data_IF_929997789220
#
_entry.id   IF_929997789220
#
_cell.length_a   1.000
_cell.length_b   1.000
_cell.length_c   1.000
_cell.angle_alpha   90.00
_cell.angle_beta   90.00
_cell.angle_gamma   90.00
#
_symmetry.space_group_name_H-M   'P 1'
#
loop_
_entity.id
_entity.type
_entity.pdbx_description
1 polymer ?
#
# COMPACT_ATOMS: atom_id res chain seq x y z
N UNK A 1 50.64 7.33 18.19
CA UNK A 1 49.21 8.40 19.10
C UNK A 1 48.26 7.76 18.91
N UNK A 2 47.55 6.56 19.51
CA UNK A 2 46.75 6.13 19.62
C UNK A 2 45.34 6.68 19.97
N UNK A 3 44.08 7.46 19.90
CA UNK A 3 43.39 7.86 19.69
C UNK A 3 41.95 6.52 20.73
N UNK A 4 41.82 7.42 21.49
CA UNK A 4 41.01 6.99 22.58
C UNK A 4 39.48 6.61 22.17
N UNK A 5 39.39 5.09 22.10
CA UNK A 5 38.13 4.51 22.25
C UNK A 5 36.90 4.90 22.83
N UNK A 6 36.02 5.89 22.56
CA UNK A 6 34.73 6.12 23.44
C UNK A 6 34.01 5.31 23.90
N UNK A 7 33.92 4.80 25.09
CA UNK A 7 32.79 3.88 25.36
C UNK A 7 31.78 4.10 24.89
N UNK A 8 31.16 2.71 24.34
CA UNK A 8 29.55 3.09 24.04
C UNK A 8 28.86 4.02 25.13
N UNK A 9 27.80 5.02 24.45
CA UNK A 9 27.33 5.38 25.42
C UNK A 9 26.11 4.82 25.80
N UNK A 10 25.60 4.59 27.33
CA UNK A 10 24.42 4.39 27.81
C UNK A 10 23.07 4.34 26.62
N UNK A 11 23.00 2.76 26.50
CA UNK A 11 21.39 2.69 25.80
C UNK A 11 20.36 4.08 25.95
N UNK A 12 19.95 4.37 25.26
CA UNK A 12 18.75 5.76 25.02
C UNK A 12 17.66 4.98 25.59
N UNK A 13 17.09 4.63 26.75
CA UNK A 13 15.49 4.12 26.80
C UNK A 13 14.45 4.32 25.39
N UNK A 14 14.25 3.46 24.64
CA UNK A 14 13.72 3.21 23.81
C UNK A 14 12.27 4.06 23.87
N UNK A 15 12.11 4.94 23.00
CA UNK A 15 10.53 5.89 22.81
C UNK A 15 9.25 4.70 23.70
N UNK A 16 9.44 3.94 23.08
CA UNK A 16 8.08 2.38 23.36
C UNK A 16 8.51 2.36 25.18
N UNK A 17 9.51 2.24 25.38
CA UNK A 17 9.30 2.25 27.21
C UNK A 17 8.74 3.51 27.69
N UNK A 18 8.40 4.31 27.27
CA UNK A 18 7.96 5.45 27.92
C UNK A 18 6.24 5.64 27.75
N UNK A 19 5.74 5.27 26.62
CA UNK A 19 4.15 5.49 26.46
C UNK A 19 3.37 4.71 27.22
N UNK A 20 4.00 3.52 28.22
CA UNK A 20 3.25 3.07 28.79
C UNK A 20 1.95 1.77 28.15
N UNK A 21 2.07 2.04 26.83
CA UNK A 21 0.98 1.48 25.37
C UNK A 21 1.26 -0.18 25.83
N UNK A 22 -0.11 -0.51 26.25
CA UNK A 22 -0.18 -2.14 25.56
C UNK A 22 0.45 -2.42 24.32
N UNK A 23 0.41 -1.89 23.11
CA UNK A 23 0.68 -1.83 22.14
C UNK A 23 2.53 -2.49 21.99
N UNK A 24 3.17 -2.34 23.05
CA UNK A 24 4.66 -2.63 22.45
C UNK A 24 5.38 -3.92 23.06
N UNK A 25 4.48 -4.69 23.33
CA UNK A 25 4.31 -6.26 23.50
C UNK A 25 4.39 -6.94 22.57
N UNK A 26 3.23 -7.18 21.75
CA UNK A 26 2.83 -7.68 19.98
C UNK A 26 4.22 -7.04 19.12
N UNK A 27 4.78 -5.94 19.41
CA UNK A 27 5.55 -5.97 17.89
C UNK A 27 7.45 -6.12 18.50
N UNK A 28 7.65 -6.63 19.52
CA UNK A 28 8.74 -7.05 19.84
C UNK A 28 9.58 -8.56 19.09
N UNK A 29 8.35 -9.01 18.71
CA UNK A 29 8.77 -10.55 17.99
C UNK A 29 9.14 -10.45 16.43
N UNK A 30 8.06 -9.13 15.72
CA UNK A 30 8.60 -8.79 14.54
C UNK A 30 9.52 -8.25 14.26
N UNK A 31 9.57 -7.09 15.53
CA UNK A 31 11.00 -6.26 15.30
C UNK A 31 12.46 -7.15 15.24
N UNK A 32 12.47 -8.03 16.29
CA UNK A 32 13.68 -8.66 16.77
C UNK A 32 13.46 -10.00 15.47
N UNK A 33 12.69 -10.12 14.90
CA UNK A 33 12.64 -10.81 13.19
C UNK A 33 13.57 -10.27 12.11
N UNK A 34 13.07 -9.06 12.33
CA UNK A 34 14.14 -8.21 11.21
C UNK A 34 15.39 -7.55 11.70
N UNK A 35 15.68 -7.84 12.76
CA UNK A 35 16.98 -7.58 13.23
C UNK A 35 17.89 -8.83 12.99
N UNK A 36 17.28 -10.16 13.18
CA UNK A 36 17.77 -11.26 12.86
C UNK A 36 18.22 -11.46 11.57
N UNK A 37 17.12 -10.94 10.71
CA UNK A 37 17.45 -11.01 9.45
C UNK A 37 18.52 -10.46 8.86
N UNK A 38 18.67 -9.15 9.47
CA UNK A 38 20.07 -8.09 9.86
C UNK A 38 21.17 -8.57 9.61
N UNK A 39 21.02 -9.51 10.88
CA UNK A 39 22.35 -10.18 11.36
C UNK A 39 23.21 -9.32 12.38
N UNK A 40 23.91 -9.72 13.49
CA UNK A 40 25.07 -8.95 14.16
C UNK A 40 25.81 -7.63 13.55
N UNK A 41 25.50 -7.36 12.25
CA UNK A 41 26.30 -6.21 11.82
C UNK A 41 24.75 -4.59 11.83
N UNK A 42 23.63 -4.83 12.06
CA UNK A 42 22.20 -4.12 11.78
C UNK A 42 22.85 -2.49 12.77
N UNK A 43 23.27 -1.81 12.36
CA UNK A 43 23.40 -0.02 12.96
C UNK A 43 22.13 0.58 13.40
N UNK A 44 20.87 0.16 12.88
CA UNK A 44 19.52 0.93 13.08
C UNK A 44 18.24 0.02 13.10
N UNK A 45 17.68 0.06 13.48
CA UNK A 45 16.32 -0.86 13.28
C UNK A 45 15.19 1.00 13.64
N UNK A 46 14.66 1.22 12.32
CA UNK A 46 13.35 2.19 12.48
C UNK A 46 12.38 1.34 12.05
N UNK A 47 11.14 1.92 12.66
CA UNK A 47 10.20 2.12 12.80
C UNK A 47 9.18 3.50 12.13
N UNK A 48 7.95 2.74 10.94
CA UNK A 48 7.34 4.03 10.29
C UNK A 48 5.88 3.61 10.53
N UNK A 49 5.01 4.52 9.81
CA UNK A 49 4.06 4.15 9.27
C UNK A 49 2.87 4.55 10.21
N UNK A 50 1.37 3.73 10.68
CA UNK A 50 0.79 3.93 11.53
C UNK A 50 1.28 3.38 12.97
N UNK A 51 2.50 2.67 13.37
CA UNK A 51 2.57 2.18 13.86
C UNK A 51 3.72 3.54 14.83
N UNK A 52 4.44 3.78 14.06
CA UNK A 52 5.45 5.01 14.71
C UNK A 52 4.55 6.58 15.03
N UNK A 53 3.19 6.36 13.94
CA UNK A 53 2.38 7.86 14.47
C UNK A 53 1.18 7.47 15.41
N UNK A 54 1.28 6.15 15.92
CA UNK A 54 0.73 6.01 17.10
C UNK A 54 -0.90 5.67 16.59
N UNK A 55 -0.79 5.54 15.21
CA UNK A 55 -2.39 5.31 14.13
C UNK A 55 -2.76 4.07 13.90
N UNK A 56 -2.03 2.91 14.81
CA UNK A 56 -1.49 1.73 14.33
C UNK A 56 -3.27 1.17 14.87
N UNK A 57 -4.48 0.30 14.13
CA UNK A 57 -5.42 -0.30 14.39
C UNK A 57 -5.47 -1.68 15.70
N UNK A 58 -5.74 -1.46 16.61
CA UNK A 58 -6.10 -2.87 17.20
C UNK A 58 -6.95 -2.98 17.72
N UNK A 59 -7.65 -4.19 17.62
CA UNK A 59 -8.75 -5.28 18.06
C UNK A 59 -8.43 -6.53 18.68
N UNK A 60 -9.44 -6.75 19.58
CA UNK A 60 -9.70 -7.70 20.66
C UNK A 60 -10.47 -8.85 19.02
N UNK A 61 -9.71 -10.37 19.49
CA UNK A 61 -10.66 -11.50 18.60
C UNK A 61 -10.02 -12.56 19.55
N UNK A 62 -11.26 -13.26 19.93
CA UNK A 62 -11.31 -13.82 20.98
C UNK A 62 -10.49 -14.05 22.11
N UNK A 63 -10.11 -13.05 22.75
CA UNK A 63 -9.58 -12.47 23.91
C UNK A 63 -8.35 -12.28 23.82
N UNK A 64 -7.56 -12.39 22.27
CA UNK A 64 -6.44 -11.81 21.82
C UNK A 64 -6.80 -10.41 21.09
N UNK A 65 -5.12 -9.41 21.86
CA UNK A 65 -5.46 -8.10 21.33
C UNK A 65 -4.63 -8.50 19.88
N UNK A 66 -4.90 -7.94 18.59
CA UNK A 66 -4.47 -8.27 17.29
C UNK A 66 -3.94 -6.76 16.81
N UNK A 67 -3.14 -6.35 16.31
CA UNK A 67 -3.27 -5.10 15.16
C UNK A 67 -3.25 -5.83 14.01
N UNK A 68 -3.82 -4.86 12.87
CA UNK A 68 -4.49 -5.29 11.40
C UNK A 68 -3.68 -4.31 10.87
N UNK A 69 -2.57 -3.35 11.17
CA UNK A 69 -1.56 -2.20 10.71
C UNK A 69 -0.85 -3.12 10.10
N UNK A 70 -0.41 -3.05 8.93
CA UNK A 70 0.91 -3.41 8.91
C UNK A 70 2.51 -2.52 9.69
N UNK A 71 3.00 -3.46 9.39
CA UNK A 71 4.55 -3.30 10.02
C UNK A 71 5.41 -2.87 9.30
N UNK A 72 5.87 -1.47 9.02
CA UNK A 72 7.04 -1.09 8.45
C UNK A 72 8.13 -0.80 8.95
N UNK A 73 9.12 -1.33 8.81
CA UNK A 73 10.69 -1.58 9.15
C UNK A 73 11.93 -1.17 8.19
N UNK A 74 12.27 -0.67 8.47
CA UNK A 74 13.62 -0.09 8.42
C UNK A 74 14.93 -0.97 8.98
N UNK A 75 15.57 -1.39 8.75
CA UNK A 75 17.46 -2.23 9.29
C UNK A 75 18.12 -1.37 8.12
N UNK A 76 19.11 -1.05 8.97
CA UNK A 76 20.41 -0.11 8.63
C UNK A 76 21.40 -1.01 8.43
N UNK A 77 22.01 -1.43 7.40
CA UNK A 77 23.16 -2.07 7.18
C UNK A 77 24.30 -1.76 6.71
N UNK A 78 25.51 -2.43 7.13
CA UNK A 78 26.98 -1.31 6.70
C UNK A 78 27.35 -1.58 5.22
N UNK A 79 26.93 -2.52 4.71
CA UNK A 79 27.17 -2.26 2.79
C UNK A 79 26.26 -3.37 2.60
N UNK A 80 26.27 -3.23 0.95
CA UNK A 80 25.53 -3.76 0.31
C UNK A 80 25.33 -5.28 0.26
N UNK A 81 26.72 -6.05 0.81
CA UNK A 81 26.74 -7.82 1.22
C UNK A 81 25.74 -7.81 2.34
N UNK A 82 26.09 -7.15 2.98
CA UNK A 82 25.44 -7.76 4.25
C UNK A 82 23.70 -7.10 4.01
N UNK A 83 23.15 -6.39 3.24
CA UNK A 83 21.99 -6.17 2.72
C UNK A 83 21.61 -6.92 1.95
N UNK A 84 22.15 -7.57 0.94
CA UNK A 84 21.88 -8.65 -0.16
C UNK A 84 21.46 -10.14 0.47
N UNK A 85 22.44 -10.06 1.68
CA UNK A 85 22.35 -11.35 2.74
C UNK A 85 21.06 -11.38 3.93
N UNK A 86 21.11 -10.01 4.31
CA UNK A 86 19.62 -9.81 4.78
C UNK A 86 18.18 -10.00 4.04
N UNK A 87 18.31 -9.29 2.86
CA UNK A 87 17.27 -9.85 2.12
C UNK A 87 16.99 -11.15 1.59
N UNK A 88 17.78 -12.31 1.18
CA UNK A 88 18.37 -13.43 1.02
C UNK A 88 17.05 -14.31 2.25
N UNK A 89 18.22 -14.24 3.26
CA UNK A 89 17.41 -14.69 4.78
C UNK A 89 15.79 -14.49 5.06
N UNK A 90 15.71 -12.91 4.97
CA UNK A 90 13.98 -12.38 4.98
C UNK A 90 13.32 -13.48 3.90
N UNK A 91 13.83 -13.18 2.69
CA UNK A 91 13.23 -13.89 1.64
C UNK A 91 12.99 -15.45 2.09
N UNK A 92 13.99 -16.87 2.25
CA UNK A 92 14.00 -18.02 3.18
C UNK A 92 13.44 -18.56 4.23
N UNK A 93 12.54 -17.28 5.26
CA UNK A 93 11.93 -17.43 5.98
C UNK A 93 10.89 -16.97 5.62
N UNK A 94 9.94 -16.82 4.43
CA UNK A 94 8.58 -15.89 4.25
C UNK A 94 7.73 -17.25 4.21
N UNK A 95 8.16 -18.68 4.01
CA UNK A 95 7.21 -19.48 4.53
C UNK A 95 6.87 -19.38 6.09
N UNK A 96 5.50 -19.30 6.27
CA UNK A 96 4.78 -19.34 7.76
C UNK A 96 5.11 -18.29 8.59
N UNK A 97 5.52 -17.19 7.62
CA UNK A 97 5.90 -15.62 8.25
C UNK A 97 4.44 -15.30 8.50
N UNK A 98 3.33 -15.44 8.19
CA UNK A 98 2.12 -14.67 8.41
C UNK A 98 1.03 -15.61 9.99
N UNK A 99 1.89 -17.05 9.57
CA UNK A 99 0.90 -17.82 10.83
C UNK A 99 2.31 -17.43 11.94
N UNK A 100 3.36 -16.90 11.86
CA UNK A 100 3.83 -16.50 13.40
C UNK A 100 4.18 -15.35 13.54
N UNK A 101 3.65 -14.05 12.78
CA UNK A 101 3.13 -12.90 12.81
C UNK A 101 1.74 -12.91 13.78
N UNK A 102 1.21 -13.63 13.19
CA UNK A 102 -0.37 -13.80 14.35
C UNK A 102 -0.13 -14.45 15.07
N UNK A 103 0.57 -15.39 15.22
CA UNK A 103 1.06 -15.73 16.62
C UNK A 103 1.61 -14.57 17.97
N UNK A 104 2.21 -13.71 16.84
CA UNK A 104 2.89 -12.30 17.93
C UNK A 104 1.88 -11.05 18.39
N UNK A 105 0.41 -11.65 17.63
CA UNK A 105 -0.42 -10.47 17.56
C UNK A 105 -0.50 -9.80 16.76
N UNK A 106 0.25 -9.72 15.48
CA UNK A 106 0.27 -8.64 13.86
C UNK A 106 -0.46 -9.47 13.12
N UNK A 107 -1.73 -9.63 12.75
CA UNK A 107 -2.44 -9.88 11.98
C UNK A 107 -2.43 -9.06 10.25
N UNK A 108 -1.61 -8.77 9.92
CA UNK A 108 -0.68 -7.81 8.86
C UNK A 108 0.67 -8.39 8.35
N UNK A 109 0.95 -7.71 7.22
CA UNK A 109 2.25 -7.70 6.49
C UNK A 109 3.51 -7.06 7.45
N UNK A 110 4.37 -7.82 7.17
CA UNK A 110 5.92 -7.52 7.84
C UNK A 110 5.84 -6.74 6.37
N UNK A 111 6.47 -5.52 6.42
CA UNK A 111 7.30 -4.77 5.66
C UNK A 111 8.94 -4.04 5.68
N UNK A 112 9.89 -4.96 5.54
CA UNK A 112 11.06 -4.73 5.94
C UNK A 112 11.99 -4.33 4.80
N UNK A 113 12.32 -3.15 4.83
CA UNK A 113 13.70 -2.66 3.99
C UNK A 113 14.97 -2.29 4.63
N UNK A 114 16.02 -3.27 3.84
CA UNK A 114 17.17 -3.25 4.58
C UNK A 114 17.99 -1.94 3.63
N UNK A 115 18.35 -1.09 4.21
CA UNK A 115 19.20 -0.16 4.01
C UNK A 115 20.79 -0.30 4.33
N UNK A 116 21.52 0.26 3.26
CA UNK A 116 23.06 0.91 3.35
C UNK A 116 22.33 2.18 4.23
N UNK A 117 23.69 3.20 5.09
CA UNK A 117 23.50 4.78 5.32
C UNK A 117 23.83 4.80 3.99
N UNK A 118 24.35 5.24 2.74
CA UNK A 118 24.29 5.76 1.63
C UNK A 118 22.80 5.45 1.00
N UNK A 119 22.25 4.59 1.45
CA UNK A 119 20.78 4.05 0.60
C UNK A 119 19.98 4.94 1.36
N UNK A 120 20.02 4.66 2.82
CA UNK A 120 19.17 5.75 3.89
C UNK A 120 19.26 7.63 3.22
N UNK A 121 19.99 7.36 3.36
CA UNK A 121 20.27 9.29 2.35
C UNK A 121 20.10 9.36 1.28
N UNK A 122 19.76 8.61 0.47
CA UNK A 122 18.80 8.79 -1.01
C UNK A 122 17.43 8.09 -0.75
N UNK A 123 17.06 8.19 -0.06
CA UNK A 123 15.56 7.29 -0.03
C UNK A 123 14.87 8.88 -0.89
N UNK A 124 13.53 8.05 -2.14
CA UNK A 124 13.10 9.39 -2.57
C UNK A 124 12.06 10.10 -2.26
N UNK A 125 11.69 10.81 -2.79
CA UNK A 125 10.51 11.69 -2.35
C UNK A 125 9.42 10.95 -2.00
N UNK A 126 8.66 10.30 -1.21
CA UNK A 126 7.44 9.43 -1.37
C UNK A 126 6.89 10.15 0.16
N UNK A 127 5.47 9.52 0.11
CA UNK A 127 4.68 9.91 1.17
C UNK A 127 5.26 8.96 2.07
N UNK A 128 5.87 7.89 2.32
CA UNK A 128 5.97 6.63 3.41
C UNK A 128 7.56 7.36 3.88
N UNK A 129 8.40 8.54 2.80
CA UNK A 129 9.49 9.02 3.28
C UNK A 129 9.62 10.31 3.96
N UNK A 130 8.34 10.83 3.46
CA UNK A 130 8.34 12.13 4.04
C UNK A 130 7.49 11.77 5.92
N UNK A 131 6.71 10.50 6.09
CA UNK A 131 6.37 10.05 7.26
C UNK A 131 7.47 9.43 8.09
N UNK A 132 8.38 8.68 7.88
CA UNK A 132 9.30 7.81 8.26
C UNK A 132 10.24 9.39 8.58
N UNK A 133 10.81 10.38 7.90
CA UNK A 133 11.38 11.49 8.47
C UNK A 133 10.72 12.13 9.27
N UNK A 134 9.68 12.54 9.52
CA UNK A 134 8.78 13.39 10.49
C UNK A 134 8.57 13.00 11.86
N UNK A 135 8.03 11.40 11.30
CA UNK A 135 7.19 10.80 12.70
C UNK A 135 7.85 9.41 12.94
N UNK A 136 8.68 8.81 11.97
CA UNK A 136 9.71 7.02 12.17
C UNK A 136 10.35 7.77 13.98
N UNK A 137 10.22 6.38 14.16
CA UNK A 137 10.82 5.85 15.61
C UNK A 137 12.61 5.21 15.60
N UNK A 138 12.91 5.67 16.05
CA UNK A 138 14.55 4.57 15.98
C UNK A 138 14.09 3.52 17.13
N UNK A 139 13.79 2.26 16.94
CA UNK A 139 13.59 0.88 18.27
C UNK A 139 14.91 0.65 18.73
N UNK A 140 16.06 0.48 17.96
CA UNK A 140 17.38 0.17 18.00
C UNK A 140 18.71 0.97 17.34
N UNK A 141 19.48 1.44 18.04
CA UNK A 141 20.77 2.10 17.25
C UNK A 141 20.55 3.48 17.78
N UNK A 142 20.82 4.76 17.44
CA UNK A 142 21.11 6.31 17.54
C UNK A 142 19.90 6.64 16.65
N UNK A 143 19.31 7.92 17.71
CA UNK A 143 18.67 8.64 16.87
C UNK A 143 18.92 9.84 15.63
N UNK A 144 20.52 9.43 15.60
CA UNK A 144 20.90 10.29 14.48
C UNK A 144 20.58 9.25 12.90
N UNK A 145 20.30 8.83 12.81
CA UNK A 145 19.29 7.58 11.99
C UNK A 145 18.13 8.12 10.98
N UNK A 146 17.65 8.82 12.18
CA UNK A 146 16.47 9.78 11.25
C UNK A 146 16.76 11.13 10.73
N UNK A 147 17.09 11.04 11.35
CA UNK A 147 18.71 12.71 11.05
C UNK A 147 19.07 12.75 9.21
N UNK A 148 19.63 11.25 8.66
CA UNK A 148 19.91 11.07 7.66
C UNK A 148 19.03 10.89 6.25
N UNK A 149 17.61 10.47 6.99
CA UNK A 149 16.38 10.48 6.11
C UNK A 149 16.08 12.12 5.25
N UNK A 150 16.54 11.57 3.81
CA UNK A 150 16.25 13.47 3.08
C UNK A 150 14.90 14.08 3.80
N UNK A 151 15.11 15.64 3.91
CA UNK A 151 14.05 16.22 4.57
C UNK A 151 13.10 16.76 3.65
N UNK A 152 12.35 15.88 3.07
CA UNK A 152 11.47 15.97 1.56
C UNK A 152 10.87 16.76 1.90
N UNK A 153 9.75 17.82 1.33
CA UNK A 153 8.63 18.35 1.23
C UNK A 153 7.55 17.29 0.46
N UNK A 154 6.38 17.92 0.42
CA UNK A 154 5.24 17.50 0.02
C UNK A 154 5.05 17.89 -1.74
N UNK A 155 5.11 18.81 -1.82
CA UNK A 155 5.51 19.38 -3.31
C UNK A 155 6.63 18.56 -4.15
N UNK A 156 7.83 18.10 -3.25
CA UNK A 156 8.58 17.35 -3.91
C UNK A 156 7.98 15.71 -4.42
N UNK A 157 6.82 14.90 -3.72
CA UNK A 157 6.59 14.07 -4.27
C UNK A 157 6.05 13.82 -5.25
N UNK A 158 6.78 13.15 -6.40
CA UNK A 158 6.23 13.23 -8.12
C UNK A 158 5.30 12.53 -8.35
N UNK A 159 4.52 13.21 -9.34
CA UNK A 159 2.90 12.73 -9.41
C UNK A 159 2.92 11.10 -9.62
N UNK A 160 4.04 10.41 -10.69
CA UNK A 160 3.72 9.15 -10.43
C UNK A 160 3.67 8.45 -9.01
N UNK A 161 4.17 8.97 -7.96
CA UNK A 161 4.26 8.04 -6.79
C UNK A 161 2.89 8.36 -6.16
N UNK A 162 2.13 9.58 -5.99
CA UNK A 162 1.27 9.75 -5.40
C UNK A 162 -0.39 8.59 -6.60
N UNK A 163 0.25 8.48 -7.85
CA UNK A 163 -0.33 7.40 -8.81
C UNK A 163 -0.26 6.19 -8.49
N UNK A 164 0.78 5.73 -7.52
CA UNK A 164 1.24 4.56 -7.09
C UNK A 164 0.41 4.43 -5.67
N UNK A 165 0.69 5.23 -4.79
CA UNK A 165 -0.48 5.28 -3.57
C UNK A 165 -2.00 5.02 -4.42
N UNK A 166 -2.46 5.21 -5.07
CA UNK A 166 -3.92 5.61 -5.61
C UNK A 166 -4.04 3.92 -5.74
N UNK A 167 -2.90 3.75 -6.74
CA UNK A 167 -3.27 2.05 -7.50
C UNK A 167 -3.41 1.16 -6.46
N UNK A 168 -1.72 1.13 -5.56
CA UNK A 168 -1.96 0.15 -4.47
C UNK A 168 -3.04 0.13 -3.48
N UNK A 169 -3.69 0.90 -3.75
CA UNK A 169 -5.48 0.74 -2.67
C UNK A 169 -6.19 0.47 -3.31
N UNK A 170 -6.02 0.30 -4.51
CA UNK A 170 -6.95 -0.56 -5.55
C UNK A 170 -7.09 -1.85 -5.75
N UNK A 171 -5.56 -2.24 -5.41
CA UNK A 171 -5.54 -3.66 -4.85
C UNK A 171 -5.94 -4.64 -3.56
N UNK A 172 -5.70 -3.33 -2.04
CA UNK A 172 -6.33 -3.55 -1.03
C UNK A 172 -7.73 -3.48 -1.41
N UNK A 173 -8.52 -2.95 -2.12
CA UNK A 173 -10.01 -2.77 -2.08
C UNK A 173 -10.37 -4.04 -2.58
N UNK A 174 -9.75 -4.37 -3.91
CA UNK A 174 -10.23 -5.97 -4.72
C UNK A 174 -9.92 -7.13 -3.54
N UNK A 175 -8.77 -7.17 -2.93
CA UNK A 175 -8.23 -7.75 -1.64
C UNK A 175 -9.62 -7.96 -0.43
N UNK A 176 -9.97 -6.91 -0.21
CA UNK A 176 -10.89 -6.50 1.00
C UNK A 176 -12.22 -7.54 0.80
N UNK A 177 -12.90 -7.04 -0.42
CA UNK A 177 -14.27 -7.75 -0.78
C UNK A 177 -14.44 -9.42 0.00
N UNK A 178 -12.74 -10.06 -0.70
CA UNK A 178 -12.93 -11.12 0.09
C UNK A 178 -12.74 -11.76 1.73
N UNK A 179 -12.09 -10.91 2.12
CA UNK A 179 -12.34 -10.81 3.53
C UNK A 179 -13.61 -10.55 4.12
N UNK A 180 -13.91 -9.05 3.46
CA UNK A 180 -15.58 -8.79 3.76
C UNK A 180 -16.75 -10.07 4.29
N UNK A 181 -16.51 -11.00 3.00
CA UNK A 181 -17.07 -11.91 2.73
C UNK A 181 -17.17 -12.91 4.00
N UNK A 182 -15.61 -13.48 4.75
CA UNK A 182 -15.22 -14.38 4.84
C UNK A 182 -15.93 -14.86 6.70
N UNK A 183 -16.14 -16.18 6.74
CA UNK A 183 -17.16 -16.36 7.99
C UNK A 183 -16.29 -16.04 9.27
N UNK A 184 -15.06 -15.79 9.06
CA UNK A 184 -14.25 -15.56 10.55
C UNK A 184 -14.18 -14.24 11.05
N UNK A 185 -14.15 -13.74 12.08
CA UNK A 185 -14.52 -12.29 13.12
C UNK A 185 -12.88 -11.92 12.25
N UNK A 186 -11.85 -12.33 12.32
CA UNK A 186 -10.67 -11.85 12.22
C UNK A 186 -10.43 -11.37 10.62
N UNK A 187 -10.83 -12.10 9.41
CA UNK A 187 -10.50 -11.92 8.36
C UNK A 187 -11.77 -10.52 7.54
N UNK A 188 -12.93 -10.50 8.57
CA UNK A 188 -14.03 -9.54 8.19
C UNK A 188 -13.48 -8.29 8.51
N UNK A 189 -12.69 -8.30 9.57
CA UNK A 189 -12.14 -6.81 10.53
C UNK A 189 -10.48 -6.60 9.59
N UNK A 190 -10.11 -7.46 9.19
CA UNK A 190 -8.74 -7.06 8.40
C UNK A 190 -9.54 -6.67 6.96
N UNK A 191 -10.63 -6.82 6.49
CA UNK A 191 -10.90 -6.58 4.85
C UNK A 191 -11.60 -5.11 5.61
N UNK A 192 -12.05 -5.36 6.09
CA UNK A 192 -12.95 -3.23 6.64
C UNK A 192 -11.81 -2.82 6.96
N UNK A 193 -10.74 -3.41 7.44
CA UNK A 193 -9.41 -2.36 7.49
C UNK A 193 -8.32 -1.92 6.39
N UNK A 194 -8.56 -2.92 5.47
CA UNK A 194 -7.64 -2.52 4.37
C UNK A 194 -8.68 -1.24 3.28
N UNK A 195 -10.62 -1.67 3.50
CA UNK A 195 -10.95 -0.65 2.50
C UNK A 195 -11.00 0.81 3.23
N UNK A 196 -11.15 0.86 4.67
CA UNK A 196 -11.02 2.27 5.13
C UNK A 196 -9.81 2.67 5.53
N UNK A 197 -8.11 2.02 5.13
CA UNK A 197 -7.04 2.34 4.91
C UNK A 197 -7.33 3.02 3.63
N UNK A 198 -7.66 2.46 2.65
CA UNK A 198 -7.58 2.88 1.09
C UNK A 198 -8.92 4.19 1.24
N UNK A 199 -10.10 4.48 1.70
CA UNK A 199 -10.66 5.24 2.07
C UNK A 199 -10.08 6.35 2.61
N UNK A 200 -8.90 6.59 3.83
CA UNK A 200 -8.11 7.58 4.22
C UNK A 200 -7.18 7.63 3.36
N UNK A 201 -6.57 7.14 2.24
CA UNK A 201 -5.59 7.60 1.50
C UNK A 201 -6.19 8.45 0.45
N UNK A 202 -7.35 8.26 0.03
CA UNK A 202 -7.82 9.03 -1.12
C UNK A 202 -7.91 10.77 -0.30
N UNK A 203 -8.00 10.71 0.79
CA UNK A 203 -7.77 12.33 1.51
C UNK A 203 -6.30 12.66 1.49
N UNK A 204 -5.43 11.83 1.42
CA UNK A 204 -3.53 11.48 0.80
C UNK A 204 -3.26 11.62 -0.10
N UNK A 205 -4.02 11.14 -1.38
CA UNK A 205 -3.89 11.48 -3.05
C UNK A 205 -4.42 13.10 -3.03
N UNK A 206 -5.37 13.54 -2.92
CA UNK A 206 -5.85 14.73 -2.46
C UNK A 206 -5.04 15.71 -2.05
N UNK A 207 -4.66 16.32 -0.68
CA UNK A 207 -3.60 16.80 -0.30
C UNK A 207 -2.50 16.62 -0.76
N UNK A 208 -1.90 15.65 -1.37
CA UNK A 208 -0.45 15.37 -2.21
C UNK A 208 -0.72 16.36 -3.91
N UNK A 209 -1.84 15.93 -3.95
CA UNK A 209 -1.73 16.35 -5.17
C UNK A 209 -1.89 17.98 -5.38
N UNK A 210 -2.76 18.62 -3.91
CA UNK A 210 -2.19 20.17 -4.07
C UNK A 210 -0.55 20.29 -3.46
N UNK A 211 0.50 19.69 -3.55
CA UNK A 211 1.46 20.10 -2.63
C UNK A 211 1.86 20.01 -1.45
N UNK A 212 0.56 19.54 -0.34
CA UNK A 212 0.14 19.58 0.54
C UNK A 212 0.70 18.20 1.61
N UNK A 213 0.57 18.03 2.63
CA UNK A 213 0.79 16.46 3.33
C UNK A 213 1.40 16.95 5.03
N UNK A 214 -0.70 17.09 5.08
CA UNK A 214 -0.64 17.70 7.08
C UNK A 214 -0.24 16.26 7.78
N UNK A 215 -0.51 16.32 9.05
CA UNK A 215 0.40 15.50 9.66
C UNK A 215 -0.86 14.37 10.44
N UNK A 216 -1.05 13.18 10.51
CA UNK A 216 -1.83 12.48 10.76
C UNK A 216 -3.05 12.00 9.81
N UNK A 217 -3.86 11.52 9.93
CA UNK A 217 -5.32 10.83 8.92
C UNK A 217 -6.00 12.28 9.03
N UNK A 218 -6.36 12.48 10.28
CA UNK A 218 -7.83 13.30 10.98
C UNK A 218 -7.46 14.49 9.58
N UNK A 219 -6.22 15.08 10.25
CA UNK A 219 -5.73 16.88 9.43
C UNK A 219 -5.54 16.49 8.03
N UNK A 220 -5.24 15.48 7.27
CA UNK A 220 -5.57 14.91 5.88
C UNK A 220 -6.79 15.12 5.27
N UNK A 221 -8.00 14.44 6.04
CA UNK A 221 -9.08 14.44 5.98
C UNK A 221 -9.50 15.82 6.05
N UNK A 222 -9.50 16.67 7.27
CA UNK A 222 -9.92 17.81 6.79
C UNK A 222 -9.09 18.90 6.22
N UNK A 223 -8.35 18.48 5.61
CA UNK A 223 -7.40 19.40 4.59
C UNK A 223 -8.28 19.20 3.37
N UNK A 224 -8.58 17.74 3.03
CA UNK A 224 -9.06 17.54 1.89
C UNK A 224 -10.70 17.77 1.60
N UNK A 225 -11.63 17.99 2.58
CA UNK A 225 -12.55 18.49 2.93
C UNK A 225 -12.56 20.26 2.50
N UNK A 226 -11.48 20.92 2.92
CA UNK A 226 -11.54 22.27 2.54
C UNK A 226 -11.06 22.17 1.07
N UNK A 227 -10.11 21.62 0.43
CA UNK A 227 -10.07 21.46 -0.85
C UNK A 227 -11.04 21.56 -1.86
N UNK A 228 -12.21 20.37 -1.05
CA UNK A 228 -13.09 19.87 -1.74
C UNK A 228 -14.27 21.43 -2.02
N UNK A 229 -14.35 21.81 -1.01
CA UNK A 229 -14.94 23.16 -0.38
C UNK A 229 -14.96 24.34 -1.38
N UNK A 230 -13.44 24.69 -1.29
CA UNK A 230 -12.81 25.85 -2.40
C UNK A 230 -13.02 25.67 -3.74
N UNK A 231 -13.79 24.37 -4.39
CA UNK A 231 -13.78 24.69 -5.52
C UNK A 231 -12.96 24.34 -6.57
N UNK A 232 -11.63 23.76 -6.19
CA UNK A 232 -10.26 23.34 -6.59
C UNK A 232 -10.74 23.04 -8.00
N UNK A 233 -9.64 23.48 -9.34
CA UNK A 233 -10.53 23.23 -10.35
C UNK A 233 -10.27 21.81 -11.09
N UNK A 234 -10.01 20.84 -10.09
CA UNK A 234 -9.75 19.17 -10.15
C UNK A 234 -10.49 18.53 -9.84
N UNK A 235 -11.70 18.94 -8.72
CA UNK A 235 -12.41 18.18 -8.02
C UNK A 235 -13.10 16.97 -8.48
N UNK A 236 -12.36 15.90 -8.02
CA UNK A 236 -12.83 14.23 -8.11
C UNK A 236 -14.30 14.36 -7.62
N UNK A 237 -14.35 14.66 -6.58
CA UNK A 237 -15.75 14.81 -6.42
C UNK A 237 -17.00 15.39 -6.50
N UNK A 238 -17.19 16.27 -7.51
CA UNK A 238 -17.69 17.45 -8.13
C UNK A 238 -18.45 17.04 -9.54
N UNK A 239 -18.39 16.21 -10.25
CA UNK A 239 -18.70 16.27 -11.52
C UNK A 239 -19.42 15.42 -11.51
N UNK A 240 -20.23 15.39 -12.90
CA UNK A 240 -21.92 14.25 -13.54
C UNK A 240 -21.25 12.95 -14.29
N UNK A 241 -19.88 12.64 -13.76
CA UNK A 241 -19.20 12.00 -14.90
C UNK A 241 -19.56 10.14 -14.27
N UNK A 242 -19.41 9.31 -15.66
CA UNK A 242 -19.45 7.48 -14.76
C UNK A 242 -19.54 7.22 -13.59
N UNK A 243 -18.23 8.22 -13.22
CA UNK A 243 -17.48 7.59 -11.54
C UNK A 243 -17.92 9.08 -10.89
N UNK A 244 -19.10 9.66 -11.18
CA UNK A 244 -19.71 10.17 -10.21
C UNK A 244 -20.18 9.92 -8.81
N UNK A 245 -18.89 10.11 -7.57
CA UNK A 245 -19.32 9.58 -6.41
C UNK A 245 -19.70 10.76 -5.37
N UNK A 246 -20.50 10.94 -5.15
CA UNK A 246 -21.47 11.94 -4.05
C UNK A 246 -20.33 12.21 -3.06
N UNK A 247 -19.97 13.83 -2.69
CA UNK A 247 -19.32 13.89 -1.99
C UNK A 247 -19.60 13.45 -0.13
N UNK A 248 -20.99 13.13 -0.51
CA UNK A 248 -21.59 12.59 1.41
C UNK A 248 -20.71 11.30 1.53
N UNK A 249 -20.59 10.75 0.24
CA UNK A 249 -20.22 9.56 0.66
C UNK A 249 -18.52 8.95 0.58
N UNK A 250 -18.00 9.79 0.38
CA UNK A 250 -16.55 10.06 0.53
C UNK A 250 -16.45 10.59 2.05
N UNK A 251 -16.98 11.59 2.27
CA UNK A 251 -17.09 11.76 3.77
C UNK A 251 -17.84 10.46 4.50
N UNK A 252 -18.86 10.23 4.65
CA UNK A 252 -19.00 8.92 5.48
C UNK A 252 -17.52 8.11 5.45
N UNK A 253 -16.98 7.78 4.24
CA UNK A 253 -15.92 6.84 4.75
C UNK A 253 -14.70 6.81 5.57
N UNK A 254 -14.42 8.26 5.43
CA UNK A 254 -13.54 9.34 6.29
C UNK A 254 -14.20 9.07 7.54
N UNK A 255 -15.31 9.44 7.92
CA UNK A 255 -15.50 9.65 9.57
C UNK A 255 -15.64 8.07 9.76
N UNK A 256 -16.28 7.09 9.21
CA UNK A 256 -16.30 5.83 9.25
C UNK A 256 -14.43 5.52 9.54
N UNK A 257 -13.62 5.65 8.68
CA UNK A 257 -11.91 5.69 8.95
C UNK A 257 -11.25 6.06 10.05
N UNK A 258 -11.61 7.27 10.51
CA UNK A 258 -11.76 7.91 11.75
C UNK A 258 -11.70 7.36 13.02
N UNK A 259 -12.85 6.76 12.86
CA UNK A 259 -13.83 6.62 14.21
C UNK A 259 -13.09 5.10 14.29
N UNK A 260 -12.80 4.30 13.07
CA UNK A 260 -12.17 2.95 13.13
C UNK A 260 -10.59 3.40 13.96
N UNK A 261 -9.79 4.28 13.36
CA UNK A 261 -8.51 4.39 14.00
C UNK A 261 -8.35 5.28 15.31
N UNK A 262 -9.51 5.82 15.93
CA UNK A 262 -9.81 5.78 17.18
C UNK A 262 -9.89 5.04 18.14
N UNK A 263 -10.35 3.71 17.58
CA UNK A 263 -10.31 2.35 18.32
C UNK A 263 -11.73 1.50 18.44
N UNK A 264 -12.44 1.97 18.13
CA UNK A 264 -14.02 1.66 17.70
C UNK A 264 -13.81 0.39 16.15
N UNK A 265 -13.30 -0.34 16.07
CA UNK A 265 -12.89 -1.65 15.41
C UNK A 265 -14.06 -2.62 15.44
N UNK A 266 -15.31 -2.35 14.54
CA UNK A 266 -16.28 -3.27 14.08
C UNK A 266 -16.62 -4.20 13.16
N UNK A 267 -16.86 -5.27 13.47
CA UNK A 267 -17.00 -5.79 12.26
C UNK A 267 -18.49 -5.37 11.51
N UNK A 268 -18.22 -5.13 10.46
CA UNK A 268 -20.04 -4.96 9.61
C UNK A 268 -20.62 -6.86 9.24
N UNK A 269 -22.36 -6.36 9.67
CA UNK A 269 -23.06 -7.29 8.88
C UNK A 269 -22.64 -7.32 7.03
N UNK A 270 -22.59 -8.58 6.63
CA UNK A 270 -22.46 -8.68 5.40
C UNK A 270 -22.92 -7.58 4.21
N UNK A 271 -23.99 -7.23 4.40
CA UNK A 271 -24.65 -6.93 3.40
C UNK A 271 -24.63 -5.25 3.63
N UNK A 272 -24.37 -4.75 5.21
CA UNK A 272 -23.52 -3.30 5.15
C UNK A 272 -22.08 -3.18 4.68
N UNK A 273 -21.02 -4.31 4.79
CA UNK A 273 -20.01 -4.20 4.65
C UNK A 273 -20.07 -4.40 2.59
N UNK A 274 -20.86 -5.11 2.48
CA UNK A 274 -20.90 -5.28 0.77
C UNK A 274 -20.95 -3.46 0.35
N UNK A 275 -22.19 -2.58 0.94
CA UNK A 275 -22.20 -1.42 0.51
C UNK A 275 -21.26 -0.54 0.87
N UNK A 276 -20.57 -0.71 1.79
CA UNK A 276 -19.42 -0.10 2.36
C UNK A 276 -17.97 -0.01 1.03
N UNK A 277 -18.16 -1.08 0.56
CA UNK A 277 -17.06 -1.76 -0.18
C UNK A 277 -17.53 -0.68 -1.68
N UNK A 278 -18.69 -1.55 -2.08
CA UNK A 278 -19.31 -0.45 -3.63
C UNK A 278 -18.66 0.78 -3.06
N UNK A 279 -18.97 1.58 -2.29
CA UNK A 279 -18.76 2.83 -2.24
C UNK A 279 -17.58 3.04 -1.70
N UNK A 280 -16.68 2.81 -1.42
CA UNK A 280 -15.40 2.72 -1.15
C UNK A 280 -14.60 2.88 -2.77
N UNK A 281 -14.91 1.78 -3.18
CA UNK A 281 -15.14 1.22 -5.09
C UNK A 281 -15.14 2.58 -5.94
N UNK A 282 -16.36 2.90 -5.68
CA UNK A 282 -16.57 3.95 -6.49
C UNK A 282 -16.14 5.33 -6.62
N UNK A 283 -15.38 6.03 -5.08
CA UNK A 283 -14.85 6.86 -4.39
C UNK A 283 -13.51 6.40 -5.12
N UNK A 284 -12.79 5.60 -5.05
CA UNK A 284 -11.73 5.14 -5.58
C UNK A 284 -11.52 5.59 -7.34
N UNK A 285 -12.53 4.54 -7.70
CA UNK A 285 -12.36 5.33 -9.37
C UNK A 285 -13.15 6.19 -9.67
N UNK A 286 -13.65 7.08 -9.07
CA UNK A 286 -13.85 8.88 -9.58
C UNK A 286 -12.56 9.51 -8.82
N UNK A 287 -11.48 9.25 -7.77
CA UNK A 287 -10.36 9.70 -7.93
C UNK A 287 -9.17 9.41 -8.87
N UNK A 288 -9.50 7.91 -9.37
CA UNK A 288 -8.69 7.26 -10.59
C UNK A 288 -9.17 8.13 -12.14
N UNK A 289 -10.20 8.35 -12.21
CA UNK A 289 -10.66 8.74 -13.10
C UNK A 289 -10.23 10.22 -13.54
N UNK A 290 -10.41 11.27 -12.47
CA UNK A 290 -9.63 12.58 -12.75
C UNK A 290 -8.14 12.38 -12.63
N UNK A 291 -7.31 11.45 -12.30
CA UNK A 291 -6.04 11.26 -11.93
C UNK A 291 -5.30 10.53 -13.26
N UNK A 292 -6.24 9.89 -13.99
CA UNK A 292 -6.14 9.24 -15.38
C UNK A 292 -6.14 10.52 -16.35
N UNK A 293 -6.54 11.76 -15.96
CA UNK A 293 -7.06 12.61 -17.37
C UNK A 293 -8.08 13.10 -17.54
N UNK A 294 -9.18 12.93 -16.56
CA UNK A 294 -10.49 12.62 -16.98
C UNK A 294 -11.44 13.85 -16.81
N UNK A 295 -10.73 14.77 -16.58
CA UNK A 295 -11.20 16.30 -16.55
C UNK A 295 -12.43 16.82 -18.07
N UNK A 296 -12.62 15.81 -19.09
CA UNK A 296 -12.63 16.10 -20.27
C UNK A 296 -13.99 15.70 -21.11
N UNK A 297 -13.94 15.50 -22.48
CA UNK A 297 -14.69 14.96 -22.94
C UNK A 297 -15.36 13.46 -22.43
N UNK A 298 -16.40 12.77 -22.85
CA UNK A 298 -16.67 11.66 -22.58
C UNK A 298 -15.65 10.76 -23.21
N UNK A 299 -14.78 9.83 -22.77
CA UNK A 299 -13.90 9.04 -23.01
C UNK A 299 -14.21 7.65 -22.31
N UNK A 300 -14.40 6.39 -23.38
CA UNK A 300 -14.35 4.76 -22.80
C UNK A 300 -13.37 4.89 -21.49
N UNK A 301 -14.30 4.57 -20.73
CA UNK A 301 -13.45 4.39 -19.38
C UNK A 301 -12.18 2.82 -19.90
N UNK A 302 -12.28 1.99 -20.80
CA UNK A 302 -11.38 1.14 -20.65
C UNK A 302 -10.30 1.45 -21.40
N UNK A 303 -10.36 2.38 -22.53
CA UNK A 303 -9.87 2.62 -23.44
C UNK A 303 -8.96 3.64 -22.32
N UNK A 304 -9.28 4.25 -21.79
CA UNK A 304 -8.65 5.21 -20.77
C UNK A 304 -7.87 4.56 -19.66
N UNK A 305 -7.98 3.17 -19.44
CA UNK A 305 -6.84 2.29 -18.51
C UNK A 305 -5.46 2.02 -19.43
N UNK A 306 -6.22 1.42 -20.39
CA UNK A 306 -5.10 1.03 -21.30
C UNK A 306 -4.20 2.47 -21.51
N UNK A 307 -4.55 3.42 -22.16
CA UNK A 307 -3.54 4.72 -21.99
C UNK A 307 -2.84 4.79 -20.88
N UNK A 308 -3.79 4.81 -19.83
CA UNK A 308 -2.93 5.00 -18.86
C UNK A 308 -2.09 4.07 -17.85
N UNK A 309 -1.81 2.74 -18.31
CA UNK A 309 -0.86 1.75 -18.55
C UNK A 309 -0.03 2.02 -19.60
N UNK A 310 -0.27 2.74 -20.50
CA UNK A 310 1.13 3.11 -21.32
C UNK A 310 2.00 4.41 -20.46
N UNK A 311 2.02 5.28 -19.72
CA UNK A 311 2.24 5.95 -19.04
C UNK A 311 3.83 6.38 -19.45
N UNK A 312 4.41 5.03 -19.10
CA UNK A 312 5.79 5.06 -19.35
C UNK A 312 6.20 5.54 -20.52
N UNK A 313 7.86 6.09 -20.75
CA UNK A 313 7.97 6.39 -21.97
C UNK A 313 8.40 4.88 -22.94
N UNK A 314 8.38 5.27 -23.82
CA UNK A 314 8.36 3.49 -24.83
C UNK A 314 10.03 3.38 -24.42
N UNK A 315 11.04 3.75 -24.42
CA UNK A 315 12.42 2.86 -24.35
C UNK A 315 12.38 2.65 -22.88
N UNK A 316 11.52 3.05 -21.74
CA UNK A 316 11.52 2.37 -20.45
C UNK A 316 10.74 0.80 -20.65
N UNK A 317 9.40 1.44 -20.96
CA UNK A 317 8.45 -0.19 -21.52
C UNK A 317 9.65 -1.25 -22.80
N UNK A 318 9.97 -1.23 -23.43
CA UNK A 318 10.84 -2.10 -24.21
C UNK A 318 11.84 -2.16 -23.05
N UNK A 319 12.56 -1.67 -22.45
CA UNK A 319 13.79 -1.94 -21.43
C UNK A 319 13.47 -3.20 -20.25
N UNK A 320 12.03 -2.59 -19.70
CA UNK A 320 11.59 -3.58 -18.76
C UNK A 320 11.24 -4.59 -19.43
N UNK A 321 10.10 -4.77 -20.50
CA UNK A 321 9.84 -6.37 -20.92
C UNK A 321 11.25 -6.93 -21.27
N UNK A 322 12.12 -6.45 -21.41
CA UNK A 322 13.66 -7.45 -21.81
C UNK A 322 14.09 -7.73 -20.35
N UNK A 323 13.99 -7.22 -19.85
CA UNK A 323 15.02 -6.83 -18.43
C UNK A 323 14.22 -6.74 -16.76
N UNK A 324 12.65 -7.51 -16.66
CA UNK A 324 12.01 -7.05 -15.82
C UNK A 324 12.40 -8.70 -15.17
N UNK A 325 13.06 -8.68 -14.18
CA UNK A 325 13.30 -9.87 -13.45
C UNK A 325 12.56 -9.07 -12.04
N UNK A 326 11.56 -9.97 -11.69
CA UNK A 326 11.35 -10.18 -9.90
C UNK A 326 12.50 -10.69 -8.77
N UNK A 327 12.46 -10.38 -7.81
CA UNK A 327 13.93 -10.86 -7.12
C UNK A 327 13.42 -11.87 -7.02
N UNK A 328 12.25 -12.59 -6.61
CA UNK A 328 12.05 -14.11 -6.69
C UNK A 328 12.10 -14.65 -7.71
N UNK A 329 12.20 -14.27 -8.73
CA UNK A 329 11.77 -15.03 -9.92
C UNK A 329 10.74 -15.52 -10.83
N UNK A 330 9.33 -15.36 -9.25
CA UNK A 330 8.05 -15.41 -10.44
C UNK A 330 7.61 -14.57 -10.80
N UNK A 331 8.14 -13.48 -11.69
CA UNK A 331 7.33 -12.75 -12.66
C UNK A 331 7.19 -13.30 -14.04
N UNK A 332 6.13 -12.32 -14.68
CA UNK A 332 5.76 -12.83 -16.28
C UNK A 332 6.89 -13.44 -17.45
N UNK A 333 6.73 -14.88 -17.22
CA UNK A 333 7.09 -15.19 -18.48
C UNK A 333 7.72 -14.46 -19.64
N UNK A 334 8.78 -14.81 -20.45
CA UNK A 334 9.04 -14.03 -21.86
C UNK A 334 8.07 -13.21 -22.86
N UNK A 335 7.37 -14.40 -22.97
CA UNK A 335 6.06 -14.07 -23.89
C UNK A 335 5.42 -12.82 -23.29
N UNK A 336 4.77 -13.38 -22.14
CA UNK A 336 3.75 -12.35 -21.44
C UNK A 336 4.52 -11.10 -21.22
N UNK A 337 5.90 -10.46 -21.19
CA UNK A 337 6.64 -9.38 -21.24
C UNK A 337 6.33 -8.73 -22.66
N UNK A 338 7.29 -9.87 -23.69
CA UNK A 338 7.36 -9.04 -24.98
C UNK A 338 5.60 -8.69 -26.12
N UNK A 339 4.55 -9.75 -25.74
CA UNK A 339 4.15 -9.66 -26.56
C UNK A 339 2.91 -8.55 -26.28
N UNK A 340 2.91 -7.85 -25.07
CA UNK A 340 1.85 -6.67 -24.60
C UNK A 340 3.11 -5.36 -23.97
N UNK A 341 4.46 -5.49 -24.63
CA UNK A 341 5.66 -4.84 -24.49
C UNK A 341 4.59 -3.07 -24.33
N UNK A 342 3.96 -2.94 -25.33
CA UNK A 342 3.79 -2.19 -26.41
C UNK A 342 2.22 -1.47 -25.40
N UNK A 343 1.80 -2.08 -24.68
CA UNK A 343 0.64 -1.74 -24.02
C UNK A 343 0.90 -1.20 -22.49
N UNK A 344 2.23 -1.50 -21.90
CA UNK A 344 2.66 -0.80 -20.95
C UNK A 344 3.47 -1.58 -20.02
N UNK A 345 4.51 -0.96 -18.97
CA UNK A 345 5.65 -2.36 -18.11
C UNK A 345 4.71 -3.30 -17.29
N UNK A 346 4.92 -4.12 -17.02
CA UNK A 346 4.33 -5.32 -16.29
C UNK A 346 3.62 -4.78 -14.94
N UNK A 347 4.32 -3.78 -14.12
CA UNK A 347 3.68 -3.65 -13.25
C UNK A 347 2.46 -2.06 -13.29
N UNK A 348 2.41 -1.36 -14.95
CA UNK A 348 1.38 -0.57 -15.33
C UNK A 348 0.31 -1.05 -15.67
N UNK A 349 0.57 -2.30 -16.62
CA UNK A 349 -0.10 -3.28 -16.89
C UNK A 349 -0.96 -3.94 -15.72
N UNK A 350 -0.54 -4.32 -14.51
CA UNK A 350 -1.54 -4.97 -13.29
C UNK A 350 -1.84 -3.97 -12.44
N UNK A 351 -1.78 -2.61 -12.71
CA UNK A 351 -2.29 -1.59 -12.43
C UNK A 351 -3.46 -0.88 -12.69
N UNK A 352 -3.30 -1.03 -14.03
CA UNK A 352 -4.43 -0.84 -15.24
C UNK A 352 -5.18 -1.88 -14.91
N UNK A 353 -5.25 -3.35 -15.08
CA UNK A 353 -6.33 -4.47 -14.77
C UNK A 353 -7.12 -4.08 -13.60
N UNK A 354 -6.16 -4.02 -12.14
CA UNK A 354 -6.91 -3.36 -11.10
C UNK A 354 -8.29 -2.37 -11.25
N UNK A 355 -7.84 -1.55 -12.35
CA UNK A 355 -8.81 0.00 -12.18
C UNK A 355 -10.15 -0.47 -13.05
N UNK A 356 -10.14 -1.51 -13.60
CA UNK A 356 -10.87 -1.95 -14.94
C UNK A 356 -11.91 -2.87 -13.90
N UNK A 357 -11.17 -3.60 -13.09
CA UNK A 357 -12.08 -4.07 -12.00
C UNK A 357 -13.00 -3.22 -11.61
N UNK A 358 -11.90 -2.12 -10.84
CA UNK A 358 -13.02 -1.73 -10.00
C UNK A 358 -13.78 -0.79 -10.34
N UNK A 359 -13.93 -0.33 -11.72
CA UNK A 359 -14.45 0.52 -12.55
C UNK A 359 -16.27 -0.53 -12.73
N UNK A 360 -15.51 -1.38 -13.63
CA UNK A 360 -16.86 -2.62 -13.44
C UNK A 360 -17.53 -3.09 -12.53
N UNK A 361 -16.80 -2.83 -10.83
CA UNK A 361 -17.41 -2.97 -9.65
C UNK A 361 -18.15 -1.69 -9.83
N UNK A 362 -18.41 -0.47 -10.14
CA UNK A 362 -19.67 -0.14 -10.02
C UNK A 362 -21.03 0.01 -9.98
N UNK A 363 -21.01 -1.32 -10.75
CA UNK A 363 -22.35 -2.34 -10.77
C UNK A 363 -22.51 -3.22 -9.28
N UNK A 364 -23.88 -3.63 -9.41
CA UNK A 364 -23.98 -4.38 -8.33
C UNK A 364 -24.86 -5.45 -9.03
N UNK A 365 -24.60 -7.02 -8.77
CA UNK A 365 -23.34 -7.25 -8.72
C UNK A 365 -22.01 -6.86 -9.54
N UNK A 366 -20.86 -7.13 -9.13
CA UNK A 366 -19.85 -6.60 -9.88
C UNK A 366 -19.82 -7.84 -11.51
N UNK A 367 -19.99 -6.94 -12.71
CA UNK A 367 -19.67 -7.42 -13.52
C UNK A 367 -18.68 -6.96 -14.91
N UNK A 368 -18.41 -8.61 -15.65
CA UNK A 368 -17.42 -7.85 -16.68
C UNK A 368 -17.96 -7.75 -18.28
N UNK A 369 -18.88 -6.44 -18.92
CA UNK A 369 -19.23 -6.46 -19.82
C UNK A 369 -17.82 -6.73 -21.25
N UNK A 370 -18.53 -6.85 -21.99
CA UNK A 370 -17.53 -6.97 -22.93
C UNK A 370 -16.45 -6.39 -23.52
N UNK A 371 -16.59 -5.18 -23.50
CA UNK A 371 -15.47 -4.29 -23.77
C UNK A 371 -14.63 -4.38 -22.12
N UNK A 372 -14.56 -4.48 -21.47
CA UNK A 372 -14.08 -4.50 -20.25
C UNK A 372 -13.19 -6.05 -20.39
N UNK A 373 -13.85 -6.61 -20.78
CA UNK A 373 -13.27 -8.25 -20.92
C UNK A 373 -11.93 -8.02 -22.06
N UNK A 374 -12.33 -7.58 -23.18
CA UNK A 374 -11.40 -7.30 -24.45
C UNK A 374 -10.39 -6.29 -23.54
N UNK A 375 -10.27 -5.22 -22.76
CA UNK A 375 -9.44 -4.36 -22.43
C UNK A 375 -8.35 -5.74 -21.40
N UNK A 376 -9.60 -6.29 -20.34
CA UNK A 376 -8.31 -6.64 -19.42
C UNK A 376 -7.54 -7.92 -20.30
N UNK A 377 -8.33 -8.38 -21.33
CA UNK A 377 -6.96 -9.21 -22.09
C UNK A 377 -6.14 -8.60 -22.95
N UNK A 378 -6.25 -7.01 -23.30
CA UNK A 378 -4.98 -6.80 -24.19
C UNK A 378 -4.35 -6.21 -22.83
N UNK A 379 -4.34 -5.66 -21.82
CA UNK A 379 -3.18 -6.17 -21.20
C UNK A 379 -2.66 -7.29 -20.75
N UNK A 380 -2.79 -8.19 -20.74
CA UNK A 380 -2.36 -9.35 -20.78
C UNK A 380 -1.89 -10.40 -19.62
N UNK A 381 -2.48 -9.19 -18.61
CA UNK A 381 -2.71 -9.90 -17.17
C UNK A 381 -3.44 -11.61 -16.73
N UNK A 382 -4.30 -10.78 -17.58
CA UNK A 382 -6.09 -12.36 -17.17
C UNK A 382 -5.59 -13.02 -18.70
N UNK A 383 -6.45 -14.10 -18.52
CA UNK A 383 -6.20 -14.35 -20.13
C UNK A 383 -7.74 -15.29 -20.58
N UNK A 384 -8.13 -15.50 -21.63
CA UNK A 384 -8.99 -16.80 -21.77
C UNK A 384 -10.02 -16.48 -21.23
N UNK A 385 -11.04 -17.08 -20.33
CA UNK A 385 -12.24 -17.64 -19.81
C UNK A 385 -12.38 -16.30 -18.83
N UNK A 386 -11.24 -16.62 -17.83
CA UNK A 386 -11.20 -15.59 -16.67
C UNK A 386 -10.96 -14.19 -17.02
N UNK A 387 -10.80 -13.54 -18.01
CA UNK A 387 -11.17 -12.31 -17.80
C UNK A 387 -12.31 -11.69 -18.77
N UNK A 388 -13.49 -12.52 -18.56
CA UNK A 388 -14.92 -12.83 -18.44
C UNK A 388 -15.76 -12.85 -17.15
N UNK A 389 -15.00 -13.53 -16.17
CA UNK A 389 -15.36 -14.12 -15.10
C UNK A 389 -14.98 -12.73 -13.77
N UNK A 390 -15.71 -11.60 -13.32
CA UNK A 390 -14.76 -10.69 -12.75
C UNK A 390 -14.33 -11.14 -11.36
N UNK A 391 -15.03 -12.29 -10.59
CA UNK A 391 -14.01 -12.98 -9.49
C UNK A 391 -13.04 -13.51 -10.10
N UNK A 392 -12.91 -14.40 -10.94
CA UNK A 392 -11.42 -15.37 -11.39
C UNK A 392 -10.51 -14.36 -11.90
N UNK A 393 -10.94 -12.68 -12.68
CA UNK A 393 -9.98 -11.81 -12.82
C UNK A 393 -9.35 -11.19 -12.11
N UNK A 394 -10.31 -10.66 -10.82
CA UNK A 394 -9.67 -10.21 -9.61
C UNK A 394 -8.61 -10.85 -8.85
N UNK A 395 -9.01 -12.49 -9.18
CA UNK A 395 -7.98 -13.06 -8.52
C UNK A 395 -6.58 -13.67 -9.26
N UNK A 396 -6.77 -13.22 -10.05
CA UNK A 396 -5.70 -13.29 -11.41
C UNK A 396 -4.61 -12.10 -11.12
N UNK A 397 -5.43 -11.03 -11.19
CA UNK A 397 -4.76 -9.93 -10.81
C UNK A 397 -4.37 -9.76 -9.70
N UNK A 398 -4.50 -9.93 -7.96
CA UNK A 398 -4.49 -9.67 -7.21
C UNK A 398 -2.60 -10.72 -7.04
N UNK A 399 -3.00 -12.23 -7.65
CA UNK A 399 -1.89 -12.91 -7.47
C UNK A 399 -0.67 -12.23 -8.51
N UNK A 400 -1.19 -11.65 -10.27
CA UNK A 400 0.09 -10.76 -10.95
C UNK A 400 0.68 -9.71 -9.70
N UNK A 401 -0.65 -8.98 -9.25
CA UNK A 401 0.25 -7.63 -8.01
C UNK A 401 1.24 -8.01 -7.33
N UNK A 402 1.37 -9.42 -6.51
CA UNK A 402 1.89 -9.98 -5.48
C UNK A 402 3.17 -10.34 -6.27
N UNK A 403 2.85 -11.39 -7.18
CA UNK A 403 3.98 -11.94 -8.06
C UNK A 403 4.97 -11.04 -8.43
N UNK A 404 4.77 -10.00 -9.41
CA UNK A 404 5.08 -8.96 -9.98
C UNK A 404 5.78 -7.68 -9.24
N UNK A 405 4.84 -7.23 -8.75
CA UNK A 405 5.13 -6.04 -7.82
C UNK A 405 5.30 -6.14 -6.47
N UNK A 406 5.35 -7.17 -5.83
CA UNK A 406 5.64 -7.17 -4.11
C UNK A 406 6.14 -8.41 -4.12
N UNK A 407 6.73 -9.10 -5.02
CA UNK A 407 7.49 -10.19 -5.44
C UNK A 407 7.64 -11.09 -4.10
N UNK A 408 5.87 -11.83 -4.32
CA UNK A 408 6.07 -12.68 -3.24
C UNK A 408 5.63 -12.64 -1.97
N UNK A 409 5.46 -11.41 -1.33
CA UNK A 409 5.19 -11.34 0.15
C UNK A 409 3.72 -11.46 0.20
N UNK A 410 2.78 -11.18 -0.40
CA UNK A 410 1.09 -11.53 0.46
C UNK A 410 0.48 -12.86 0.09
N UNK A 411 0.70 -13.63 -1.20
CA UNK A 411 0.70 -15.05 -1.05
C UNK A 411 1.50 -16.17 -1.29
N UNK A 412 2.33 -16.01 -0.14
CA UNK A 412 3.38 -17.48 -0.23
C UNK A 412 2.87 -18.07 0.51
N UNK A 413 1.59 -18.38 1.02
CA UNK A 413 1.30 -19.50 1.73
C UNK A 413 -0.22 -20.04 1.12
N UNK A 414 -1.05 -19.43 -0.13
CA UNK A 414 -1.92 -19.48 -0.48
C UNK A 414 -1.44 -20.75 -1.87
N UNK A 415 -2.25 -21.92 -1.50
CA UNK A 415 -1.77 -23.61 -2.41
C UNK A 415 -1.67 -23.28 -3.76
#
# INVERSE_FOLDING_TARGET
MTSPRLAPAEPVPSPLSRTGSIASGPLLGPLDLARRWAGGSAAAVLLSGSHATGEAVWVTVEGRTLTLSDLDVYVVVPNDAERSAAEARARGDRPGLAARLLAWGVAAPLEVAFLTPAHLARLPARPGTLELRRRGVVVDGDAVWLARVPPWEARDVPPEEIDLLLENRGFELLQARAGLAAPGALARLAGRHALLKAALDLATVAVLAAGEYPDGAAGRVARAHALSQDGAPRDAFAGDGPCAVRRAAVARLWDAALTWRAGTAEALEPRAAAAEWHEAAAAWSAVWWVRAGGAGAPEDPWARALRFARRARLRRRVRLALRFSTRSGRGPGLAQRLGPALRGTPPHRVNASAAILLLAAAEEPPKLGGAAAAALERLGVVRGSDARDWEAARRAVLRAWDLWVLDGQRFAEEP
#
